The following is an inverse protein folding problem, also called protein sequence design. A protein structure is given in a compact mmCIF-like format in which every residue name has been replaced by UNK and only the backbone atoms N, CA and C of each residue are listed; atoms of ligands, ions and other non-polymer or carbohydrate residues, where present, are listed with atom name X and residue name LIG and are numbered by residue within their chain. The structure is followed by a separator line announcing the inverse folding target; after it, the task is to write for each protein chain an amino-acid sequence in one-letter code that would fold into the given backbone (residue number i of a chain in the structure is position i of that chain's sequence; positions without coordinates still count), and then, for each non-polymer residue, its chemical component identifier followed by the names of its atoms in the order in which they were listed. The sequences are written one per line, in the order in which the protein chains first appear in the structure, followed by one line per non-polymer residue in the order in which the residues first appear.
data_IF_406683492034
#
_entry.id   IF_406683492034
#
_cell.length_a   1.000
_cell.length_b   1.000
_cell.length_c   1.000
_cell.angle_alpha   90.00
_cell.angle_beta   90.00
_cell.angle_gamma   90.00
#
_symmetry.space_group_name_H-M   'P 1'
#
loop_
_entity.id
_entity.type
_entity.pdbx_description
1 polymer ?
#
# COMPACT_ATOMS: atom_id res chain seq x y z
N UNK A 1 -5.59 9.88 -13.00
CA UNK A 1 -6.61 8.70 -12.17
C UNK A 1 -5.78 8.25 -10.96
N UNK A 2 -5.91 8.40 -9.81
CA UNK A 2 -4.95 7.35 -8.95
C UNK A 2 -5.38 6.10 -8.70
N UNK A 3 -4.39 5.22 -9.61
CA UNK A 3 -4.97 3.64 -9.13
C UNK A 3 -4.36 2.87 -7.72
N UNK A 4 -3.85 3.67 -6.61
CA UNK A 4 -2.67 3.16 -5.67
C UNK A 4 -3.37 3.76 -4.44
N UNK A 5 -3.97 4.01 -4.15
CA UNK A 5 -5.39 4.85 -2.84
C UNK A 5 -6.42 4.62 -2.98
N UNK A 6 -6.83 4.22 -2.14
CA UNK A 6 -8.60 3.87 -1.73
C UNK A 6 -9.30 5.47 -2.45
N UNK A 7 -9.15 6.52 -1.20
CA UNK A 7 -9.44 7.65 -1.54
C UNK A 7 -8.25 8.28 -2.43
N UNK A 8 -8.51 9.79 -3.37
CA UNK A 8 -7.44 9.89 -4.44
C UNK A 8 -7.02 11.04 -3.54
N UNK A 9 -5.61 11.18 -3.64
CA UNK A 9 -4.90 11.83 -3.11
C UNK A 9 -5.18 13.36 -2.41
N UNK A 10 -5.66 13.87 -3.74
CA UNK A 10 -6.28 15.40 -3.44
C UNK A 10 -7.85 15.89 -3.00
N UNK A 11 -8.57 14.44 -3.46
CA UNK A 11 -9.81 14.48 -2.67
C UNK A 11 -9.53 13.89 -1.29
N UNK A 12 -8.72 13.19 -0.70
CA UNK A 12 -8.29 13.02 0.91
C UNK A 12 -8.29 14.11 1.50
N UNK A 13 -7.10 15.47 0.99
CA UNK A 13 -7.47 16.77 1.84
C UNK A 13 -6.83 17.55 0.85
N UNK A 14 -7.22 18.61 1.06
CA UNK A 14 -6.45 19.58 0.17
C UNK A 14 -5.10 20.45 0.53
N UNK A 15 -4.62 20.13 1.64
CA UNK A 15 -2.99 20.44 1.83
C UNK A 15 -3.13 18.97 2.49
N UNK A 16 -0.99 19.33 3.33
CA UNK A 16 -0.16 18.42 3.72
C UNK A 16 -1.18 18.21 4.85
N UNK A 17 -1.59 17.16 5.45
CA UNK A 17 -1.61 17.06 6.32
C UNK A 17 -0.33 16.59 7.85
N UNK A 18 -0.74 17.02 8.84
CA UNK A 18 0.58 16.83 10.08
C UNK A 18 0.55 15.31 10.61
N UNK A 19 -0.79 14.83 10.74
CA UNK A 19 -0.51 13.65 11.30
C UNK A 19 -1.53 12.59 11.02
N UNK A 20 -1.55 11.32 11.52
CA UNK A 20 -2.19 10.19 11.27
C UNK A 20 -3.95 11.14 11.77
N UNK A 21 -4.14 11.36 12.78
CA UNK A 21 -5.05 11.69 13.17
C UNK A 21 -5.83 12.93 12.60
N UNK A 22 -5.16 13.78 12.13
CA UNK A 22 -5.77 14.88 11.19
C UNK A 22 -6.44 14.52 9.86
N UNK A 23 -5.33 13.57 9.32
CA UNK A 23 -6.13 12.97 7.69
C UNK A 23 -7.20 11.47 8.26
N UNK A 24 -7.37 10.78 9.27
CA UNK A 24 -7.92 10.13 9.25
C UNK A 24 -9.05 9.79 9.21
N UNK A 25 -10.29 11.35 9.75
CA UNK A 25 -11.42 11.54 9.58
C UNK A 25 -11.81 12.06 8.12
N UNK A 26 -11.45 12.83 7.52
CA UNK A 26 -11.12 13.04 5.95
C UNK A 26 -11.54 12.08 5.09
N UNK A 27 -10.41 10.97 5.50
CA UNK A 27 -9.96 9.46 4.84
C UNK A 27 -11.29 8.16 5.03
N UNK A 28 -11.98 8.83 6.20
CA UNK A 28 -13.14 7.87 6.68
C UNK A 28 -14.34 7.96 6.59
N UNK A 29 -14.18 9.71 6.77
CA UNK A 29 -15.77 10.09 5.87
C UNK A 29 -16.32 9.61 4.25
N UNK A 30 -15.07 9.26 3.56
CA UNK A 30 -14.75 9.49 2.14
C UNK A 30 -14.67 7.58 1.77
N UNK A 31 -14.31 6.77 2.57
CA UNK A 31 -14.50 5.52 2.61
C UNK A 31 -15.73 4.77 1.76
N UNK A 32 -16.75 5.17 2.18
CA UNK A 32 -18.56 4.70 2.22
C UNK A 32 -18.75 4.98 0.49
N UNK A 33 -18.00 6.52 0.21
CA UNK A 33 -17.66 6.13 -1.83
C UNK A 33 -17.14 5.72 -2.71
N UNK A 34 -15.38 5.33 -1.53
CA UNK A 34 -14.26 5.64 -2.55
C UNK A 34 -14.11 3.77 -2.21
N UNK A 35 -14.27 3.15 -1.19
CA UNK A 35 -14.27 1.99 -0.54
C UNK A 35 -15.49 0.70 -1.55
N UNK A 36 -15.35 0.33 -2.63
CA UNK A 36 -16.48 -0.11 -3.37
C UNK A 36 -15.71 -1.39 -4.25
N UNK A 37 -16.61 -2.22 -4.63
CA UNK A 37 -15.87 -3.53 -5.80
C UNK A 37 -15.68 -2.85 -6.81
N UNK A 38 -14.59 -3.81 -7.65
CA UNK A 38 -14.21 -3.26 -8.83
C UNK A 38 -15.24 -4.02 -10.35
N UNK A 39 -15.65 -3.16 -10.77
CA UNK A 39 -16.28 -3.60 -12.47
C UNK A 39 -15.29 -4.69 -12.55
N UNK A 40 -15.77 -5.66 -13.17
CA UNK A 40 -14.86 -6.73 -14.19
C UNK A 40 -14.40 -5.92 -15.27
N UNK A 41 -12.94 -6.43 -16.10
CA UNK A 41 -12.36 -5.78 -16.71
C UNK A 41 -13.16 -6.25 -18.14
N UNK A 42 -13.66 -5.44 -19.31
CA UNK A 42 -14.46 -5.44 -20.16
C UNK A 42 -13.17 -5.70 -21.40
N UNK A 43 -13.30 -6.81 -22.45
CA UNK A 43 -12.30 -7.03 -23.16
C UNK A 43 -12.87 -5.88 -24.61
N UNK A 44 -12.21 -5.07 -25.05
CA UNK A 44 -12.53 -4.14 -25.62
C UNK A 44 -12.85 -4.75 -27.24
N UNK A 45 -14.17 -4.48 -27.81
CA UNK A 45 -14.87 -5.04 -28.89
C UNK A 45 -14.10 -5.03 -30.02
N UNK A 46 -13.03 -3.84 -30.29
CA UNK A 46 -11.99 -3.97 -31.64
C UNK A 46 -10.67 -4.61 -31.28
N UNK A 47 -10.24 -5.60 -31.96
CA UNK A 47 -8.31 -5.57 -31.33
C UNK A 47 -7.71 -4.88 -32.38
N UNK A 48 -6.48 -4.73 -31.32
CA UNK A 48 -5.76 -3.42 -31.90
C UNK A 48 -5.31 -3.76 -33.02
N UNK A 49 -4.81 -3.09 -33.67
CA UNK A 49 -4.11 -2.81 -35.30
C UNK A 49 -2.60 -2.74 -35.14
N UNK A 50 -2.14 -3.07 -33.75
CA UNK A 50 -1.08 -2.53 -33.86
C UNK A 50 -0.51 -4.64 -33.08
N UNK A 51 0.25 -4.95 -33.94
CA UNK A 51 1.02 -5.91 -33.39
C UNK A 51 2.26 -6.02 -32.57
N UNK A 52 2.32 -6.41 -31.00
CA UNK A 52 3.23 -6.01 -30.37
C UNK A 52 4.14 -7.86 -30.50
N UNK A 53 5.42 -7.69 -30.59
CA UNK A 53 6.62 -8.32 -30.77
C UNK A 53 6.30 -9.18 -29.31
N UNK A 54 6.48 -10.43 -28.46
CA UNK A 54 6.72 -11.05 -27.73
C UNK A 54 7.74 -10.60 -26.82
N UNK A 55 7.78 -10.27 -25.73
CA UNK A 55 8.83 -9.42 -24.88
C UNK A 55 9.74 -10.81 -24.77
N UNK A 56 11.40 -10.36 -24.85
CA UNK A 56 12.11 -11.26 -24.32
C UNK A 56 12.55 -10.87 -22.79
N UNK A 57 12.41 -11.92 -21.92
CA UNK A 57 12.64 -11.06 -20.45
C UNK A 57 13.83 -11.61 -19.96
N UNK A 58 14.66 -12.44 -20.68
CA UNK A 58 16.02 -13.48 -20.42
C UNK A 58 16.86 -11.88 -20.78
N UNK A 59 16.74 -11.46 -21.68
CA UNK A 59 17.70 -9.94 -22.34
C UNK A 59 17.19 -8.76 -21.55
N UNK A 60 16.09 -8.71 -21.29
CA UNK A 60 15.72 -7.13 -20.29
C UNK A 60 16.06 -7.76 -19.04
N UNK A 61 16.41 -9.16 -18.60
CA UNK A 61 17.00 -9.08 -17.46
C UNK A 61 18.53 -9.27 -16.97
N UNK A 62 19.29 -9.54 -18.14
CA UNK A 62 20.54 -9.07 -18.61
C UNK A 62 21.15 -7.92 -18.57
N UNK A 63 19.84 -6.76 -19.28
CA UNK A 63 20.61 -5.77 -19.16
C UNK A 63 19.99 -4.25 -18.38
N UNK A 64 19.26 -5.05 -16.88
CA UNK A 64 18.96 -4.01 -15.73
C UNK A 64 19.91 -3.61 -15.00
N UNK A 65 20.23 -2.64 -14.86
CA UNK A 65 21.14 -1.46 -13.65
C UNK A 65 20.52 -1.67 -12.29
N UNK A 66 20.73 -2.96 -11.93
CA UNK A 66 20.74 -2.71 -10.65
C UNK A 66 22.28 -3.44 -9.54
N UNK A 67 22.29 -3.53 -8.67
CA UNK A 67 22.67 -3.61 -7.63
C UNK A 67 22.90 -5.47 -7.56
N UNK A 68 23.62 -5.91 -8.29
CA UNK A 68 23.81 -7.69 -8.51
C UNK A 68 24.62 -8.05 -7.42
N UNK A 69 24.59 -7.33 -6.15
CA UNK A 69 25.37 -7.68 -4.60
C UNK A 69 24.35 -8.32 -3.70
N UNK A 70 22.76 -7.61 -4.07
CA UNK A 70 21.57 -8.20 -3.34
C UNK A 70 20.89 -9.24 -4.05
N UNK A 71 21.02 -10.03 -3.43
CA UNK A 71 20.47 -11.42 -4.09
C UNK A 71 18.62 -11.24 -3.69
N UNK A 72 18.35 -11.81 -4.85
CA UNK A 72 16.60 -12.02 -4.63
C UNK A 72 15.89 -12.98 -3.78
N UNK A 73 14.88 -12.17 -2.84
CA UNK A 73 14.01 -12.33 -2.04
C UNK A 73 13.61 -14.08 -2.48
N UNK A 74 13.43 -15.01 -1.42
CA UNK A 74 12.92 -16.42 -1.60
C UNK A 74 11.70 -16.67 -1.18
N UNK A 75 10.98 -15.69 -0.06
CA UNK A 75 10.05 -15.80 0.68
C UNK A 75 8.38 -15.07 -0.07
N UNK A 76 8.96 -14.19 -1.44
CA UNK A 76 7.80 -13.39 -1.81
C UNK A 76 8.23 -13.75 -3.55
N UNK A 77 7.34 -14.34 -3.58
CA UNK A 77 6.42 -14.39 -5.09
C UNK A 77 5.97 -13.26 -5.36
N UNK A 78 6.75 -12.60 -6.69
CA UNK A 78 6.34 -11.54 -7.59
C UNK A 78 5.00 -12.17 -8.02
N UNK A 79 3.93 -10.79 -8.56
CA UNK A 79 2.69 -10.29 -8.98
C UNK A 79 1.46 -10.71 -8.21
N UNK A 80 0.63 -10.63 -9.00
CA UNK A 80 -0.57 -10.82 -8.23
C UNK A 80 -1.12 -11.92 -7.82
N UNK A 81 -1.14 -12.88 -8.53
CA UNK A 81 -1.32 -14.12 -7.75
C UNK A 81 -0.61 -14.56 -6.76
N UNK A 82 0.71 -14.05 -6.29
CA UNK A 82 1.53 -14.20 -5.18
C UNK A 82 1.26 -13.54 -3.82
N UNK A 83 0.53 -12.44 -4.32
CA UNK A 83 -0.14 -11.52 -3.50
C UNK A 83 -1.25 -12.25 -2.87
N UNK A 84 -1.69 -12.35 -3.95
CA UNK A 84 -3.37 -13.30 -3.62
C UNK A 84 -3.07 -14.31 -2.61
N UNK A 85 -2.03 -15.32 -2.36
CA UNK A 85 -1.66 -16.25 -1.93
C UNK A 85 -1.16 -15.83 -0.77
N UNK A 86 -0.11 -14.59 -0.63
CA UNK A 86 0.29 -14.43 0.57
C UNK A 86 -1.26 -13.42 1.18
N UNK A 87 -1.89 -12.41 0.83
CA UNK A 87 -2.95 -12.57 1.42
C UNK A 87 -3.96 -13.35 1.90
N UNK A 88 -3.90 -14.50 1.70
CA UNK A 88 -5.14 -15.74 2.15
C UNK A 88 -3.95 -16.09 3.36
N UNK A 89 -3.10 -16.49 3.36
CA UNK A 89 -1.70 -16.88 4.43
C UNK A 89 -2.06 -15.60 5.50
N UNK A 90 -2.30 -14.28 5.06
CA UNK A 90 -2.43 -13.23 6.04
C UNK A 90 -3.60 -13.74 7.22
N UNK A 91 -5.06 -13.68 6.12
CA UNK A 91 -5.95 -13.18 6.47
C UNK A 91 -6.36 -14.75 7.63
N UNK A 92 -5.86 -16.58 6.98
CA UNK A 92 -6.13 -17.22 7.72
C UNK A 92 -5.18 -17.67 8.87
N UNK A 93 -4.31 -17.38 9.22
CA UNK A 93 -3.41 -17.57 9.89
C UNK A 93 -2.90 -16.51 11.03
N UNK A 94 -2.68 -15.52 10.59
CA UNK A 94 -1.65 -14.58 10.83
C UNK A 94 -3.40 -12.71 11.42
N UNK A 95 -4.39 -13.26 10.88
CA UNK A 95 -4.73 -11.46 10.98
C UNK A 95 -6.00 -11.80 12.57
N UNK A 96 -5.56 -12.83 13.22
CA UNK A 96 -6.11 -12.75 14.61
C UNK A 96 -5.34 -12.22 15.61
N UNK A 97 -4.17 -12.20 15.58
CA UNK A 97 -3.01 -11.68 16.08
C UNK A 97 -2.42 -10.45 15.92
N UNK A 98 -2.69 -9.86 14.82
CA UNK A 98 -2.33 -8.60 14.06
C UNK A 98 -2.31 -7.28 15.02
N UNK A 99 -3.40 -7.29 15.51
CA UNK A 99 -3.21 -5.95 16.73
C UNK A 99 -2.46 -6.18 17.95
N UNK A 100 -2.55 -7.58 18.40
CA UNK A 100 -1.82 -7.78 19.32
C UNK A 100 0.01 -8.01 19.01
N UNK A 101 0.77 -8.25 18.27
CA UNK A 101 1.70 -8.99 18.05
C UNK A 101 2.79 -8.29 16.43
N UNK A 102 1.55 -7.17 15.71
CA UNK A 102 2.68 -6.57 14.81
C UNK A 102 3.83 -5.67 15.03
N UNK A 103 3.86 -5.40 16.73
CA UNK A 103 5.21 -4.62 17.08
C UNK A 103 6.09 -5.40 17.54
N UNK A 104 5.97 -7.16 17.93
CA UNK A 104 6.75 -7.60 18.12
C UNK A 104 7.72 -8.33 17.19
N UNK A 105 9.11 -7.95 16.40
CA UNK A 105 9.62 -8.42 15.46
C UNK A 105 10.06 -10.20 15.71
N UNK A 106 9.61 -10.76 16.88
CA UNK A 106 10.33 -12.28 16.83
C UNK A 106 8.26 -12.77 16.60
N UNK A 107 7.48 -12.15 16.45
CA UNK A 107 6.07 -13.09 15.87
C UNK A 107 5.59 -12.66 14.57
N UNK A 108 5.71 -13.77 14.00
CA UNK A 108 5.00 -13.00 12.21
C UNK A 108 3.81 -13.04 12.37
N UNK A 109 3.41 -11.65 12.79
CA UNK A 109 1.66 -11.12 12.53
C UNK A 109 1.58 -10.05 11.71
N UNK A 110 2.36 -9.42 10.96
CA UNK A 110 1.91 -8.62 9.80
C UNK A 110 1.69 -9.32 8.70
N UNK A 111 1.13 -8.65 7.61
CA UNK A 111 0.28 -9.36 6.74
C UNK A 111 1.83 -9.63 5.24
N UNK A 112 3.06 -8.88 5.43
CA UNK A 112 3.95 -9.13 4.53
C UNK A 112 3.40 -8.49 3.13
N UNK A 113 2.35 -8.01 3.16
CA UNK A 113 2.07 -7.68 1.65
C UNK A 113 2.76 -6.15 1.08
N UNK A 114 3.70 -5.54 2.07
CA UNK A 114 4.22 -4.23 1.57
C UNK A 114 4.89 -4.73 -0.16
N UNK A 115 5.78 -5.84 -0.46
CA UNK A 115 6.41 -5.62 -1.59
C UNK A 115 5.35 -5.48 -2.73
N UNK A 116 4.39 -6.25 -2.64
CA UNK A 116 2.93 -5.89 -3.69
C UNK A 116 2.44 -5.13 -3.57
N UNK A 117 2.72 -4.31 -2.52
CA UNK A 117 1.41 -2.78 -2.38
C UNK A 117 2.53 -2.06 -3.70
N UNK A 118 4.19 -1.75 -2.78
CA UNK A 118 4.74 -1.51 -3.52
C UNK A 118 4.75 -1.14 -4.84
N UNK A 119 4.96 -2.27 -5.63
CA UNK A 119 4.46 -2.45 -7.16
C UNK A 119 3.44 -2.33 -7.52
N UNK A 120 2.29 -2.05 -7.29
CA UNK A 120 0.70 -2.48 -7.45
C UNK A 120 0.51 -3.58 -8.30
N UNK A 121 1.07 -4.49 -7.59
CA UNK A 121 0.85 -5.84 -7.96
C UNK A 121 -0.28 -6.34 -7.67
N UNK A 122 -0.92 -6.20 -6.13
CA UNK A 122 -2.07 -6.29 -5.49
C UNK A 122 -2.90 -4.67 -5.43
N UNK A 123 -4.46 -4.64 -5.58
CA UNK A 123 -5.08 -3.10 -5.29
C UNK A 123 -5.15 -3.27 -3.45
N UNK A 124 -4.77 -2.26 -3.07
CA UNK A 124 -5.19 -2.37 -1.72
C UNK A 124 -6.52 -2.34 -1.21
N UNK A 125 -7.18 -1.62 -1.89
CA UNK A 125 -8.68 -1.32 -1.69
C UNK A 125 -9.17 -2.92 -2.24
N UNK A 126 -8.74 -4.07 -3.28
CA UNK A 126 -9.33 -5.59 -2.91
C UNK A 126 -8.89 -6.04 -1.42
N UNK A 127 -7.44 -5.91 -1.00
CA UNK A 127 -7.05 -6.35 -0.15
C UNK A 127 -7.76 -5.59 1.36
N UNK A 128 -8.56 -4.40 1.17
CA UNK A 128 -9.29 -4.15 2.62
C UNK A 128 -10.35 -4.56 2.54
N UNK A 129 -11.16 -4.95 0.96
CA UNK A 129 -12.59 -5.65 1.13
C UNK A 129 -12.54 -6.88 1.66
N UNK A 130 -11.10 -7.68 1.47
CA UNK A 130 -11.50 -9.07 1.69
C UNK A 130 -11.38 -9.49 2.97
N UNK A 131 -10.48 -8.09 3.70
CA UNK A 131 -9.95 -8.19 5.24
C UNK A 131 -11.15 -7.63 6.10
N UNK A 132 -12.16 -7.12 5.54
CA UNK A 132 -13.21 -6.57 6.41
C UNK A 132 -14.39 -7.70 6.65
N UNK A 133 -14.30 -8.60 5.60
CA UNK A 133 -15.30 -9.53 5.90
C UNK A 133 -14.88 -10.42 7.29
N UNK A 134 -13.69 -10.06 7.98
CA UNK A 134 -13.91 -10.79 9.68
C UNK A 134 -13.61 -9.74 10.40
N UNK A 135 -14.17 -8.59 10.29
CA UNK A 135 -14.27 -7.39 11.21
C UNK A 135 -15.04 -8.21 12.43
N UNK A 136 -16.10 -8.68 12.45
CA UNK A 136 -17.23 -9.60 13.25
C UNK A 136 -16.37 -10.64 14.25
N UNK A 137 -15.32 -10.89 13.51
CA UNK A 137 -14.27 -12.55 14.12
C UNK A 137 -13.35 -11.66 14.54
N UNK A 138 -12.43 -10.79 13.89
CA UNK A 138 -11.32 -10.03 14.56
C UNK A 138 -11.21 -8.70 14.87
N UNK A 139 -12.14 -8.00 15.13
CA UNK A 139 -12.58 -6.26 14.95
C UNK A 139 -11.20 -5.39 15.29
N UNK A 140 -10.67 -6.03 16.74
CA UNK A 140 -9.34 -5.21 16.80
C UNK A 140 -8.36 -5.35 15.81
N UNK A 141 -8.05 -6.65 15.13
CA UNK A 141 -6.87 -6.78 14.06
C UNK A 141 -7.79 -6.16 13.02
N UNK A 142 -8.39 -6.47 12.38
CA UNK A 142 -9.21 -6.07 11.06
C UNK A 142 -8.88 -4.23 11.55
N UNK A 143 -9.37 -3.45 12.26
CA UNK A 143 -9.57 -2.12 12.14
C UNK A 143 -7.91 -1.31 12.37
N UNK A 144 -7.29 -2.31 13.89
CA UNK A 144 -5.60 -1.93 13.36
C UNK A 144 -4.81 -2.29 11.59
N UNK A 145 -5.08 -3.24 11.14
CA UNK A 145 -5.12 -3.51 9.89
C UNK A 145 -5.28 -2.17 8.45
N UNK A 146 -6.63 -2.10 8.66
CA UNK A 146 -7.16 -0.85 8.08
C UNK A 146 -6.67 0.52 8.65
N UNK A 147 -6.43 0.95 10.00
CA UNK A 147 -5.34 2.21 9.97
C UNK A 147 -3.83 2.32 9.27
N UNK A 148 -3.59 1.23 9.29
CA UNK A 148 -2.04 1.14 8.91
C UNK A 148 -2.01 1.11 7.15
N UNK A 149 -2.81 0.26 6.64
CA UNK A 149 -2.97 -0.05 5.38
C UNK A 149 -3.86 0.93 4.09
N UNK A 150 -4.79 2.01 5.27
CA UNK A 150 -5.31 3.07 4.41
C UNK A 150 -4.69 4.20 5.14
N UNK A 151 -5.03 4.75 6.34
CA UNK A 151 -4.82 6.03 6.96
C UNK A 151 -3.04 6.21 6.98
N UNK A 152 -2.13 5.12 7.51
CA UNK A 152 -0.72 5.79 7.60
C UNK A 152 -0.29 5.34 5.74
N UNK A 153 -0.61 4.70 5.09
CA UNK A 153 -0.31 4.99 4.08
C UNK A 153 -0.28 5.75 3.56
N UNK A 154 -1.90 6.12 3.37
CA UNK A 154 -2.39 7.58 2.25
C UNK A 154 -1.88 8.76 3.32
N UNK A 155 -1.85 9.18 4.20
CA UNK A 155 -0.82 9.65 4.84
C UNK A 155 0.55 10.26 4.32
N UNK A 156 1.15 9.08 4.01
CA UNK A 156 2.53 9.14 3.36
C UNK A 156 2.80 9.80 1.47
N UNK A 157 1.23 9.35 1.13
CA UNK A 157 0.98 9.89 0.09
C UNK A 157 0.71 11.55 -0.09
N UNK A 158 0.17 11.40 1.09
CA UNK A 158 -0.22 13.05 1.30
C UNK A 158 0.99 13.50 1.38
N UNK A 159 1.90 13.25 2.29
CA UNK A 159 2.81 13.67 2.66
C UNK A 159 3.90 14.22 1.21
N UNK A 160 4.43 13.11 0.69
CA UNK A 160 5.16 13.54 -0.61
C UNK A 160 4.26 14.13 -1.85
N UNK A 161 3.01 13.69 -1.92
CA UNK A 161 2.30 14.74 -2.95
C UNK A 161 2.13 16.68 -2.68
N UNK A 162 2.06 17.03 -1.23
CA UNK A 162 2.34 18.33 -0.80
C UNK A 162 3.69 18.82 -0.37
N UNK A 163 4.53 18.02 -0.18
CA UNK A 163 5.40 18.14 0.39
C UNK A 163 6.91 17.83 -1.02
N UNK A 164 7.23 19.05 -1.59
CA UNK A 164 8.55 19.14 -3.06
C UNK A 164 9.38 18.85 -2.24
N UNK A 165 9.22 18.66 -0.97
CA UNK A 165 11.04 18.76 -0.21
C UNK A 165 10.93 17.23 0.77
N UNK A 166 10.23 16.02 0.66
CA UNK A 166 10.00 15.07 1.25
C UNK A 166 11.07 14.25 2.08
N UNK A 167 12.02 14.05 1.01
CA UNK A 167 12.99 13.47 0.49
C UNK A 167 14.17 14.60 1.56
N UNK A 168 14.48 15.69 2.19
CA UNK A 168 15.01 16.41 3.19
C UNK A 168 14.95 16.93 4.34
N UNK A 169 15.39 17.50 4.63
CA UNK A 169 15.60 17.99 5.92
C UNK A 169 14.30 19.53 6.15
N UNK A 170 14.59 19.77 5.20
CA UNK A 170 13.78 21.06 4.50
C UNK A 170 11.71 20.65 4.85
N UNK A 171 11.23 19.48 4.71
CA UNK A 171 10.52 18.74 4.47
C UNK A 171 10.01 18.46 6.30
N UNK A 172 10.54 18.52 7.12
CA UNK A 172 10.08 18.28 8.25
C UNK A 172 9.48 19.48 8.72
N UNK A 173 8.43 19.29 9.78
CA UNK A 173 8.10 20.50 10.55
C UNK A 173 8.99 21.37 11.49
N UNK A 174 8.79 22.49 11.52
CA UNK A 174 9.69 23.34 11.71
C UNK A 174 10.19 23.23 13.37
N UNK A 175 9.31 22.44 14.32
CA UNK A 175 9.57 22.23 15.65
C UNK A 175 11.08 21.23 15.59
N UNK A 176 10.55 20.14 14.67
CA UNK A 176 11.38 18.97 14.50
C UNK A 176 13.13 19.36 13.94
N UNK A 177 13.07 20.61 13.04
CA UNK A 177 14.34 21.06 12.43
C UNK A 177 15.13 21.89 13.63
N UNK A 178 14.21 22.86 14.40
CA UNK A 178 14.85 23.85 15.80
C UNK A 178 15.30 22.54 16.56
N UNK A 179 14.46 21.59 16.94
CA UNK A 179 15.42 20.55 18.04
C UNK A 179 16.56 20.02 17.59
N UNK A 180 16.60 19.28 16.39
CA UNK A 180 17.54 18.83 15.84
C UNK A 180 19.32 19.51 15.25
N UNK A 181 18.64 21.23 15.61
CA UNK A 181 20.13 22.26 15.48
C UNK A 181 20.34 22.51 16.57
N UNK A 182 19.47 22.03 17.54
CA UNK A 182 19.93 22.60 19.27
C UNK A 182 20.78 21.46 19.76
N UNK A 183 20.45 20.42 18.87
CA UNK A 183 21.46 19.42 19.61
C UNK A 183 22.98 18.85 18.55
#
# INVERSE_FOLDING_TARGET
VDGHNIVPCWEASDKLEYAARTIRNKINSKLPEYLTEFPPLIKHPYDSVIKTPKNDWDNCFEHVLIDKTVDKVNWCKAGYRGALDQLEIFITERLRNYDEKRNDPAQDATSGLSPWFHFGQISVARVILEVQEYKNKYQKSVAGFMEEAIVRRELSENFCFYNENYDSMKGANSWAFETLNAH
#
